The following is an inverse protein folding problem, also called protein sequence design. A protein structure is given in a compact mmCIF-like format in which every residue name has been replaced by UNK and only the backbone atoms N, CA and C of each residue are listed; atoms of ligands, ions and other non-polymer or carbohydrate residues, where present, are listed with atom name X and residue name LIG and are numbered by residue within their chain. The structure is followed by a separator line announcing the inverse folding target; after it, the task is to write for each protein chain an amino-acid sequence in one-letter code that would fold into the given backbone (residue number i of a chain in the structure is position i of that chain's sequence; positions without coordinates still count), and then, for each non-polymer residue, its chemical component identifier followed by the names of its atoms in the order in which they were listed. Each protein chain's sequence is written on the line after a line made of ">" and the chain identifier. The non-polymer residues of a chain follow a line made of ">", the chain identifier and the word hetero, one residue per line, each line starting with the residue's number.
data_IF_373143853474
#
_entry.id   IF_373143853474
#
_cell.length_a   1.000
_cell.length_b   1.000
_cell.length_c   1.000
_cell.angle_alpha   90.00
_cell.angle_beta   90.00
_cell.angle_gamma   90.00
#
_symmetry.space_group_name_H-M   'P 1'
#
loop_
_entity.id
_entity.type
_entity.pdbx_description
1 polymer ?
#
# COMPACT_ATOMS: atom_id res chain seq x y z
N UNK A 1 -11.86 18.94 17.62
CA UNK A 1 -11.53 19.05 16.90
C UNK A 1 -10.62 17.85 16.39
N UNK A 2 -10.56 16.55 16.26
CA UNK A 2 -10.30 15.50 15.47
C UNK A 2 -9.51 15.80 14.41
N UNK A 3 -8.22 16.20 14.69
CA UNK A 3 -6.77 15.92 13.89
C UNK A 3 -6.37 15.44 12.44
N UNK A 4 -7.74 14.54 12.26
CA UNK A 4 -7.84 14.07 10.69
C UNK A 4 -7.93 15.03 9.61
N UNK A 5 -6.73 15.25 9.10
CA UNK A 5 -6.78 15.80 7.73
C UNK A 5 -6.88 15.23 6.70
N UNK A 6 -8.11 15.34 5.89
CA UNK A 6 -8.70 14.54 5.50
C UNK A 6 -7.46 14.62 3.68
N UNK A 7 -6.95 13.14 3.36
CA UNK A 7 -6.29 13.65 2.07
C UNK A 7 -7.03 13.96 0.88
N UNK A 8 -6.59 15.18 0.37
CA UNK A 8 -6.81 15.18 -0.91
C UNK A 8 -7.03 13.72 -2.23
N UNK A 9 -7.82 14.81 -3.13
CA UNK A 9 -7.71 13.33 -4.29
C UNK A 9 -6.72 12.99 -4.81
N UNK A 10 -5.71 14.61 -5.26
CA UNK A 10 -4.11 14.09 -5.70
C UNK A 10 -3.42 13.30 -4.52
N UNK A 11 -3.43 13.60 -3.30
CA UNK A 11 -2.77 12.38 -2.31
C UNK A 11 -3.20 11.27 -2.46
N UNK A 12 -4.28 11.05 -2.53
CA UNK A 12 -5.27 9.59 -2.69
C UNK A 12 -4.22 8.72 -3.60
N UNK A 13 -4.43 9.57 -4.72
CA UNK A 13 -4.57 9.03 -6.05
C UNK A 13 -2.80 8.45 -6.15
N UNK A 14 -1.77 9.76 -5.78
CA UNK A 14 -0.20 9.34 -5.18
C UNK A 14 0.05 7.79 -4.27
N UNK A 15 -0.56 8.17 -3.26
CA UNK A 15 -0.64 6.65 -2.51
C UNK A 15 -1.48 4.98 -3.25
N UNK A 16 -2.40 5.73 -3.92
CA UNK A 16 -2.31 4.70 -4.62
C UNK A 16 -1.36 3.35 -5.78
N UNK A 17 -1.04 4.65 -6.10
CA UNK A 17 -0.05 4.45 -7.26
C UNK A 17 1.15 4.25 -6.65
N UNK A 18 1.63 4.56 -5.24
CA UNK A 18 2.96 3.71 -4.76
C UNK A 18 2.61 2.66 -4.44
N UNK A 19 1.22 2.45 -3.99
CA UNK A 19 1.15 0.84 -3.28
C UNK A 19 0.94 -0.05 -4.34
N UNK A 20 0.28 0.46 -5.61
CA UNK A 20 0.60 -0.60 -7.03
C UNK A 20 2.16 -1.00 -7.17
N UNK A 21 2.91 0.39 -7.52
CA UNK A 21 4.20 -0.12 -7.80
C UNK A 21 4.90 -1.01 -6.44
N UNK A 22 5.04 -0.80 -5.42
CA UNK A 22 5.57 -1.59 -4.03
C UNK A 22 4.64 -3.27 -4.49
N UNK A 23 3.33 -3.20 -4.35
CA UNK A 23 2.43 -4.47 -4.44
C UNK A 23 3.78 -5.35 -6.16
N UNK A 24 3.85 -4.58 -7.02
CA UNK A 24 4.42 -4.86 -8.32
C UNK A 24 5.76 -5.61 -8.50
N UNK A 25 6.60 -4.36 -7.44
CA UNK A 25 8.18 -4.97 -6.61
C UNK A 25 8.49 -6.16 -5.72
N UNK A 26 7.20 -6.48 -4.89
CA UNK A 26 7.29 -7.41 -4.26
C UNK A 26 6.56 -8.84 -4.98
N UNK A 27 6.08 -8.85 -6.23
CA UNK A 27 5.45 -9.91 -7.29
C UNK A 27 6.51 -10.38 -8.15
N UNK A 28 7.91 -9.24 -8.15
CA UNK A 28 8.70 -9.51 -9.24
C UNK A 28 10.08 -9.65 -8.74
N UNK A 29 10.36 -9.14 -7.45
CA UNK A 29 12.02 -9.18 -7.10
C UNK A 29 12.03 -10.34 -6.54
N UNK A 30 13.70 -10.76 -7.07
CA UNK A 30 13.75 -11.98 -6.56
C UNK A 30 14.92 -11.59 -5.36
N UNK A 31 15.63 -10.55 -5.00
CA UNK A 31 16.58 -10.40 -4.25
C UNK A 31 15.67 -10.21 -2.11
N UNK A 32 15.66 -11.30 -1.84
CA UNK A 32 15.04 -11.31 -0.48
C UNK A 32 14.52 -9.92 0.60
N UNK A 33 15.73 -9.54 0.71
CA UNK A 33 15.79 -8.05 1.31
C UNK A 33 15.29 -7.04 0.95
N UNK A 34 14.97 -7.17 -0.85
CA UNK A 34 14.15 -6.01 -1.76
C UNK A 34 12.70 -6.81 -0.92
N UNK A 35 12.41 -7.86 -1.32
CA UNK A 35 10.71 -8.25 -1.15
C UNK A 35 11.01 -7.78 0.36
N UNK A 36 11.59 -8.20 1.33
CA UNK A 36 11.17 -8.02 2.76
C UNK A 36 10.84 -6.75 3.15
N UNK A 37 11.50 -5.48 2.33
CA UNK A 37 11.37 -4.10 2.59
C UNK A 37 10.03 -3.60 1.95
N UNK A 38 9.72 -3.84 0.40
CA UNK A 38 8.83 -3.96 0.03
C UNK A 38 7.35 -4.87 0.37
N UNK A 39 7.12 -5.54 1.32
CA UNK A 39 5.68 -5.85 2.49
C UNK A 39 5.73 -5.12 3.28
N UNK A 40 6.98 -4.88 3.93
CA UNK A 40 6.74 -4.07 5.28
C UNK A 40 6.15 -2.70 4.58
N UNK A 41 7.02 -2.19 3.94
CA UNK A 41 6.12 -1.12 3.12
C UNK A 41 5.10 -0.76 2.80
N UNK A 42 4.28 -2.13 2.09
CA UNK A 42 2.80 -2.21 1.80
C UNK A 42 1.97 -2.37 2.65
N UNK A 43 2.53 -3.21 4.13
CA UNK A 43 1.39 -3.48 4.99
C UNK A 43 1.39 -2.33 5.93
N UNK A 44 2.17 -1.47 6.31
CA UNK A 44 2.46 0.24 6.72
C UNK A 44 1.20 0.84 6.04
N UNK A 45 1.52 1.47 4.29
CA UNK A 45 0.64 2.43 3.93
C UNK A 45 -0.76 1.78 4.06
N UNK A 46 -0.59 0.23 4.08
CA UNK A 46 -2.21 -0.37 3.94
C UNK A 46 -3.14 -0.23 5.12
N UNK A 47 -2.46 -0.23 6.29
CA UNK A 47 -2.49 -0.02 7.82
C UNK A 47 -2.94 1.37 7.56
N UNK A 48 -2.09 2.34 7.22
CA UNK A 48 -2.60 3.95 7.61
C UNK A 48 -3.69 4.81 6.74
N UNK A 49 -3.65 3.88 5.77
CA UNK A 49 -5.23 3.93 4.53
C UNK A 49 -6.45 3.77 5.22
N UNK A 50 -6.33 2.08 5.21
CA UNK A 50 -7.47 1.80 6.18
C UNK A 50 -7.68 3.13 7.67
N UNK A 51 -7.00 3.27 8.40
CA UNK A 51 -7.34 4.24 9.10
C UNK A 51 -7.98 5.75 8.50
N UNK A 52 -7.97 5.76 7.22
CA UNK A 52 -8.45 7.07 6.84
C UNK A 52 -10.03 6.42 5.78
N UNK A 53 -10.04 5.40 5.78
CA UNK A 53 -11.32 4.51 5.57
C UNK A 53 -11.38 4.64 3.94
N UNK A 54 -10.22 4.12 3.46
CA UNK A 54 -9.53 4.10 2.09
C UNK A 54 -9.42 2.58 1.55
N UNK A 55 -10.45 1.90 1.28
CA UNK A 55 -10.78 0.68 0.77
C UNK A 55 -9.97 0.09 -0.26
N UNK A 56 -8.65 -0.73 0.12
CA UNK A 56 -7.95 -1.48 -0.80
C UNK A 56 -8.65 -2.55 -1.31
N UNK A 57 -8.80 -2.95 -2.41
CA UNK A 57 -9.35 -4.18 -2.73
C UNK A 57 -8.36 -5.24 -2.78
N UNK A 58 -8.19 -6.33 -1.78
CA UNK A 58 -7.35 -7.10 -1.31
C UNK A 58 -7.08 -8.26 -2.35
N UNK A 59 -5.88 -7.96 -3.29
CA UNK A 59 -5.53 -8.87 -4.77
C UNK A 59 -4.91 -10.32 -3.10
N UNK A 60 -6.07 -10.85 -2.84
CA UNK A 60 -6.00 -12.42 -2.38
C UNK A 60 -5.94 -13.01 -3.56
N UNK A 61 -5.66 -13.78 -4.73
CA UNK A 61 -5.82 -14.42 -5.49
C UNK A 61 -4.27 -14.93 -5.82
N UNK A 62 -3.04 -14.89 -5.67
CA UNK A 62 -1.75 -15.78 -5.94
C UNK A 62 -0.63 -16.36 -4.56
N UNK A 63 -1.30 -16.57 -3.60
CA UNK A 63 -0.70 -18.27 -2.75
C UNK A 63 -1.59 -19.12 -2.76
N UNK A 64 -1.91 -19.31 -4.23
CA UNK A 64 -2.45 -21.19 -4.01
C UNK A 64 -1.47 -22.19 -4.61
#
# INVERSE_FOLDING_TARGET
>A
MNGQAELTARQEQQLRDCYAQLARIAGTVEVPGVLAAARAALAELHAALEGQALEFEFHSDRFS
#
